data_IF_357093065147
#
_entry.id   IF_357093065147
#
_cell.length_a   1.000
_cell.length_b   1.000
_cell.length_c   1.000
_cell.angle_alpha   90.00
_cell.angle_beta   90.00
_cell.angle_gamma   90.00
#
_symmetry.space_group_name_H-M   'P 1'
#
loop_
_entity.id
_entity.type
_entity.pdbx_description
1 polymer ?
#
# COMPACT_ATOMS: atom_id res chain seq x y z
N UNK A 1 -2.25 -11.90 -7.55
CA UNK A 1 -0.92 -11.80 -7.06
C UNK A 1 -0.47 -12.17 -5.93
N UNK A 2 0.06 -12.97 -5.15
CA UNK A 2 0.09 -13.04 -3.15
C UNK A 2 1.21 -12.06 -2.90
N UNK A 3 0.32 -11.89 -1.63
CA UNK A 3 1.19 -10.47 -0.77
C UNK A 3 1.29 -10.80 0.07
N UNK A 4 2.55 -10.85 1.20
CA UNK A 4 2.28 -11.20 2.46
C UNK A 4 1.96 -9.97 3.83
N UNK A 5 1.87 -10.33 5.06
CA UNK A 5 0.99 -9.30 5.53
C UNK A 5 1.44 -8.12 5.58
N UNK A 6 2.64 -7.91 5.63
CA UNK A 6 3.81 -6.54 5.53
C UNK A 6 3.05 -4.79 5.02
N UNK A 7 2.85 -4.97 3.72
CA UNK A 7 2.11 -4.32 2.83
C UNK A 7 0.57 -4.04 3.45
N UNK A 8 -0.04 -4.09 4.02
CA UNK A 8 -1.06 -3.95 4.79
C UNK A 8 -0.77 -3.45 6.11
N UNK A 9 -0.33 -4.00 6.79
CA UNK A 9 -0.08 -3.47 7.92
C UNK A 9 0.68 -2.02 7.98
N UNK A 10 1.47 -1.77 6.74
CA UNK A 10 1.76 -0.64 6.14
C UNK A 10 0.92 0.71 5.86
N UNK A 11 -0.15 -0.17 5.26
CA UNK A 11 -1.10 0.74 4.59
C UNK A 11 -2.23 1.38 6.14
N UNK A 12 -2.13 0.50 6.62
CA UNK A 12 -2.98 0.96 8.07
C UNK A 12 -2.24 1.89 8.66
N UNK A 13 -0.94 1.58 8.92
CA UNK A 13 0.01 2.62 9.58
C UNK A 13 -0.26 4.12 9.09
N UNK A 14 -0.07 3.87 8.16
CA UNK A 14 -0.66 5.41 6.59
C UNK A 14 -1.79 5.70 7.19
N UNK A 15 -3.06 5.05 7.10
CA UNK A 15 -4.32 6.04 7.72
C UNK A 15 -4.61 5.99 8.86
N UNK A 16 -3.59 5.62 9.95
CA UNK A 16 -3.63 6.69 11.34
C UNK A 16 -2.87 7.60 11.21
N UNK A 17 -2.20 7.81 10.15
CA UNK A 17 -0.76 9.08 10.13
C UNK A 17 -1.32 10.09 11.00
N UNK A 18 -2.98 10.46 10.27
CA UNK A 18 -3.55 11.63 11.01
C UNK A 18 -4.11 11.76 12.19
N UNK A 19 -4.07 10.32 12.41
CA UNK A 19 -5.16 10.00 13.91
C UNK A 19 -6.52 9.37 13.63
N UNK A 20 -7.04 9.22 12.61
CA UNK A 20 -8.26 8.16 11.99
C UNK A 20 -8.29 7.41 10.98
N UNK A 21 -8.23 6.27 11.01
CA UNK A 21 -8.23 5.36 9.71
C UNK A 21 -9.88 5.15 9.33
N UNK A 22 -10.77 5.77 8.14
CA UNK A 22 -12.05 5.57 8.10
C UNK A 22 -12.21 4.21 7.79
N UNK A 23 -13.71 4.04 8.34
CA UNK A 23 -14.29 2.80 8.14
C UNK A 23 -14.31 2.12 6.83
N UNK A 24 -14.50 3.22 5.95
CA UNK A 24 -14.58 2.20 4.19
C UNK A 24 -12.75 1.92 3.81
N UNK A 25 -11.90 3.03 4.23
CA UNK A 25 -10.39 2.47 3.97
C UNK A 25 -10.23 0.99 4.70
N UNK A 26 -10.57 0.94 5.68
CA UNK A 26 -10.55 -0.35 6.49
C UNK A 26 -11.44 -1.60 6.10
N UNK A 27 -12.09 -1.46 5.78
CA UNK A 27 -12.64 -2.08 4.92
C UNK A 27 -12.04 -2.95 3.28
N UNK A 28 -11.88 -1.76 3.01
CA UNK A 28 -11.37 -2.36 1.36
C UNK A 28 -9.86 -2.91 1.57
N UNK A 29 -9.19 -2.41 2.53
CA UNK A 29 -8.18 -2.90 3.21
C UNK A 29 -8.21 -4.31 3.90
N UNK A 30 -8.97 -4.26 4.39
CA UNK A 30 -9.49 -6.07 5.00
C UNK A 30 -9.80 -6.77 4.15
N UNK A 31 -10.63 -6.60 2.52
CA UNK A 31 -10.91 -6.98 1.46
C UNK A 31 -9.64 -7.44 0.91
N UNK A 32 -8.96 -5.88 0.56
CA UNK A 32 -7.66 -6.39 -0.39
C UNK A 32 -6.75 -7.10 0.39
N UNK A 33 -6.11 -7.24 1.73
CA UNK A 33 -5.62 -8.74 2.26
C UNK A 33 -6.45 -9.65 1.77
N UNK A 34 -7.67 -10.14 1.99
CA UNK A 34 -7.90 -11.30 1.85
C UNK A 34 -8.05 -11.88 0.43
N UNK A 35 -8.09 -10.84 -0.64
CA UNK A 35 -8.13 -11.14 -2.61
C UNK A 35 -6.40 -11.12 -2.32
N UNK A 36 -5.41 -11.03 -2.00
CA UNK A 36 -4.21 -11.36 -2.22
C UNK A 36 -3.57 -12.71 -1.42
N UNK A 37 -4.74 -13.41 -0.43
CA UNK A 37 -4.34 -14.55 0.05
C UNK A 37 -4.08 -14.33 1.10
N UNK A 38 -4.13 -13.39 2.18
CA UNK A 38 -4.17 -13.21 3.45
C UNK A 38 -5.14 -13.81 4.34
N UNK A 39 -4.16 -14.83 5.40
CA UNK A 39 -5.61 -15.82 6.20
C UNK A 39 -5.77 -16.15 7.46
N UNK A 40 -5.95 -16.51 8.14
CA UNK A 40 -6.13 -17.34 9.72
C UNK A 40 -5.51 -15.66 10.34
N UNK A 41 -4.37 -16.33 11.20
CA UNK A 41 -3.99 -15.26 11.90
C UNK A 41 -3.03 -13.87 11.66
N UNK A 42 -2.94 -14.33 10.12
CA UNK A 42 -2.56 -12.58 9.81
C UNK A 42 -3.65 -11.89 9.22
N UNK A 43 -3.98 -12.13 8.92
CA UNK A 43 -5.65 -11.49 8.66
C UNK A 43 -6.59 -10.98 9.63
N UNK A 44 -6.53 -11.61 10.40
CA UNK A 44 -6.31 -10.86 12.23
C UNK A 44 -5.27 -9.98 12.83
N UNK A 45 -4.56 -10.24 12.46
CA UNK A 45 -3.69 -8.92 12.89
C UNK A 45 -3.76 -7.58 11.95
N UNK A 46 -4.18 -7.82 10.50
CA UNK A 46 -4.25 -6.93 10.12
C UNK A 46 -5.75 -5.94 10.61
N UNK A 47 -6.55 -6.83 10.96
CA UNK A 47 -8.32 -6.53 11.42
C UNK A 47 -8.01 -5.77 12.50
N UNK A 48 -7.00 -6.29 13.58
CA UNK A 48 -6.44 -6.10 14.64
C UNK A 48 -5.94 -3.82 14.60
N UNK A 49 -4.89 -4.24 13.14
CA UNK A 49 -4.39 -3.06 12.92
C UNK A 49 -5.19 -1.98 12.48
N UNK A 50 -6.30 -2.10 11.54
CA UNK A 50 -7.73 -1.47 11.31
C UNK A 50 -8.29 -1.16 12.68
N UNK A 51 -7.97 -1.34 13.60
CA UNK A 51 -9.13 -0.95 14.80
C UNK A 51 -8.27 0.06 15.80
N UNK A 52 -7.15 -0.53 15.74
CA UNK A 52 -6.12 -0.15 16.54
C UNK A 52 -5.05 1.09 15.95
N UNK A 53 -4.45 1.77 17.03
CA UNK A 53 -3.64 3.18 16.14
C UNK A 53 -2.04 2.25 16.09
N UNK A 54 -1.96 1.98 14.92
CA UNK A 54 -0.46 1.54 14.15
C UNK A 54 0.19 2.34 14.01
N UNK A 55 1.80 2.47 13.77
CA UNK A 55 2.92 3.16 13.28
C UNK A 55 3.61 1.87 12.68
N UNK A 56 4.27 2.46 12.18
CA UNK A 56 5.83 1.52 11.37
C UNK A 56 6.79 1.07 11.99
N UNK A 57 6.72 1.54 13.12
CA UNK A 57 7.94 1.33 14.40
C UNK A 57 7.52 -0.08 14.36
N UNK A 58 8.84 -0.74 14.43
CA UNK A 58 8.11 -2.04 14.48
C UNK A 58 7.69 -3.21 13.56
N UNK A 59 7.51 -2.68 12.07
CA UNK A 59 7.50 -3.30 11.06
C UNK A 59 9.02 -3.89 10.27
N UNK A 60 8.46 -4.70 10.25
CA UNK A 60 9.98 -5.60 9.52
C UNK A 60 9.66 -5.61 8.13
N UNK A 61 9.94 -4.42 6.95
CA UNK A 61 9.71 -4.05 5.81
C UNK A 61 10.98 -4.78 4.68
N UNK A 62 12.48 -4.67 5.32
CA UNK A 62 13.24 -4.96 4.79
C UNK A 62 13.95 -6.39 4.15
N UNK A 63 13.04 -7.49 4.36
CA UNK A 63 12.86 -9.26 4.11
C UNK A 63 12.46 -8.91 2.79
N UNK A 64 12.05 -7.74 2.30
CA UNK A 64 10.56 -7.96 0.59
C UNK A 64 11.75 -8.12 -0.33
N UNK A 65 11.11 -8.64 -1.35
CA UNK A 65 11.58 -8.64 -2.64
C UNK A 65 11.71 -7.20 -3.06
N UNK A 66 12.69 -6.86 -3.92
CA UNK A 66 12.80 -4.72 -4.64
C UNK A 66 11.32 -5.19 -5.26
N UNK A 67 10.71 -6.13 -5.98
CA UNK A 67 9.64 -5.85 -6.30
C UNK A 67 8.20 -5.57 -5.41
N UNK A 68 7.86 -6.37 -4.38
CA UNK A 68 7.46 -6.09 -3.35
C UNK A 68 7.25 -4.96 -2.56
N UNK A 69 8.41 -4.31 -2.60
CA UNK A 69 8.91 -3.42 -2.09
C UNK A 69 8.38 -1.92 -2.74
N UNK A 70 8.14 -2.15 -4.13
CA UNK A 70 7.96 -0.84 -5.00
C UNK A 70 5.96 -1.36 -5.00
N UNK A 71 6.00 -2.32 -5.66
CA UNK A 71 4.48 -2.65 -4.81
C UNK A 71 3.63 -1.63 -3.51
N UNK A 72 4.50 -2.54 -2.45
CA UNK A 72 3.66 -2.03 -1.38
C UNK A 72 3.98 -0.28 -0.96
N UNK A 73 5.24 0.43 -1.59
CA UNK A 73 5.02 1.48 -2.03
C UNK A 73 3.88 2.55 -2.77
N UNK A 74 3.58 1.74 -3.89
CA UNK A 74 2.52 2.00 -4.65
C UNK A 74 1.19 2.32 -4.26
N UNK A 75 1.05 1.02 -3.26
CA UNK A 75 -0.24 0.50 -2.59
C UNK A 75 -0.60 1.86 -1.63
N UNK A 76 0.56 1.97 -0.87
CA UNK A 76 0.34 3.23 0.01
C UNK A 76 0.60 4.48 -0.66
N UNK A 77 1.42 4.64 -2.04
CA UNK A 77 0.66 5.98 -2.22
C UNK A 77 -0.64 6.10 -2.81
N UNK A 78 -1.21 4.92 -3.50
CA UNK A 78 -2.75 4.98 -3.89
C UNK A 78 -3.46 5.05 -2.66
N UNK A 79 -3.03 4.17 -1.41
CA UNK A 79 -4.21 4.44 -0.31
C UNK A 79 -4.09 6.08 -0.16
N UNK A 80 -2.99 6.39 0.32
CA UNK A 80 -3.39 7.57 0.86
C UNK A 80 -3.99 8.94 -0.28
N UNK A 81 -4.08 8.72 -1.23
CA UNK A 81 -4.70 9.64 -1.91
C UNK A 81 -6.31 9.22 -2.79
N UNK A 82 -6.56 8.53 -1.83
CA UNK A 82 -7.83 7.74 -1.78
C UNK A 82 -9.16 9.17 -1.76
N UNK A 83 -8.77 9.93 -0.36
CA UNK A 83 -9.57 11.22 -0.12
C UNK A 83 -9.20 12.18 -0.93
N UNK A 84 -8.56 12.17 -1.82
CA UNK A 84 -8.27 13.46 -2.47
C UNK A 84 -6.88 14.16 -2.51
N UNK A 85 -6.64 14.21 -0.77
CA UNK A 85 -5.73 15.02 -0.41
C UNK A 85 -5.04 14.41 0.61
N UNK A 86 -3.36 14.11 0.11
CA UNK A 86 -2.54 13.50 1.02
C UNK A 86 -1.98 14.67 2.11
N UNK A 87 -2.58 14.27 3.49
CA UNK A 87 -1.36 15.39 4.50
C UNK A 87 -0.69 15.27 5.14
N UNK A 88 0.37 16.48 5.63
CA UNK A 88 1.38 16.56 5.72
C UNK A 88 2.09 15.19 6.75
N UNK A 89 1.24 14.47 7.60
CA UNK A 89 1.37 13.50 8.54
C UNK A 89 1.44 12.01 7.66
N UNK A 90 0.64 12.09 6.75
CA UNK A 90 1.08 10.81 5.91
C UNK A 90 1.70 10.93 4.85
N UNK A 91 2.39 12.46 4.03
CA UNK A 91 3.35 12.53 3.59
C UNK A 91 4.93 11.96 4.36
N UNK A 92 4.71 12.24 5.47
CA UNK A 92 5.87 12.21 6.21
C UNK A 92 5.85 10.28 6.70
N UNK A 93 5.15 9.76 6.69
CA UNK A 93 4.36 8.18 6.60
C UNK A 93 5.14 7.73 5.53
N UNK A 94 5.01 7.98 4.27
CA UNK A 94 5.03 8.00 3.05
C UNK A 94 6.48 8.08 3.22
N UNK A 95 7.36 9.11 3.59
CA UNK A 95 8.31 9.21 3.30
C UNK A 95 9.35 7.98 4.41
N UNK A 96 9.04 7.78 5.30
CA UNK A 96 9.43 6.78 6.38
C UNK A 96 9.45 5.40 5.84
N UNK A 97 7.99 5.13 5.15
CA UNK A 97 7.94 3.61 4.45
C UNK A 97 8.73 3.68 3.43
N UNK A 98 9.28 4.48 2.54
CA UNK A 98 10.47 4.01 1.57
C UNK A 98 11.36 3.96 1.55
N UNK A 99 11.82 4.82 2.96
CA UNK A 99 13.16 4.86 3.84
C UNK A 99 13.52 3.13 4.07
N UNK A 100 12.22 2.52 4.79
CA UNK A 100 12.08 1.10 5.92
C UNK A 100 12.37 0.25 4.59
N UNK A 101 11.62 0.16 3.32
CA UNK A 101 11.64 -0.51 2.05
C UNK A 101 12.83 -0.13 1.22
N UNK A 102 13.81 0.56 1.65
CA UNK A 102 15.06 0.77 0.99
C UNK A 102 15.18 1.27 -0.63
N UNK A 103 13.74 1.68 -0.83
CA UNK A 103 13.65 2.39 -2.42
C UNK A 103 14.32 3.62 -2.57
N UNK A 104 14.96 3.88 -3.55
CA UNK A 104 15.44 5.15 -3.91
C UNK A 104 14.17 6.03 -4.47
N UNK A 105 14.72 7.70 -4.34
CA UNK A 105 13.14 8.11 -4.57
C UNK A 105 13.01 8.38 -5.84
N UNK A 106 13.67 7.95 -6.25
CA UNK A 106 12.81 7.71 -8.11
C UNK A 106 12.55 6.67 -8.46
N UNK A 107 12.17 5.63 -7.52
CA UNK A 107 11.20 4.53 -7.62
C UNK A 107 10.47 4.86 -7.00
N UNK A 108 10.25 5.50 -5.61
CA UNK A 108 9.13 5.71 -5.46
C UNK A 108 7.92 6.53 -5.85
N UNK A 109 8.81 7.98 -6.82
CA UNK A 109 8.10 8.70 -7.89
C UNK A 109 7.16 7.83 -8.80
N UNK A 110 8.13 7.02 -9.45
CA UNK A 110 7.06 6.63 -10.47
C UNK A 110 6.56 5.37 -9.90
N UNK A 111 6.41 4.65 -8.55
CA UNK A 111 5.60 3.57 -8.21
C UNK A 111 4.33 4.51 -7.78
N UNK A 112 4.25 5.50 -7.37
CA UNK A 112 3.45 6.38 -6.73
C UNK A 112 2.79 6.96 -8.23
N UNK A 113 3.38 7.16 -9.09
CA UNK A 113 2.80 7.75 -10.62
C UNK A 113 1.97 6.58 -11.23
N UNK A 114 2.39 5.52 -11.48
CA UNK A 114 1.73 4.03 -11.62
C UNK A 114 0.31 4.23 -10.96
N UNK A 115 0.69 4.26 -9.18
CA UNK A 115 -0.80 4.32 -8.84
C UNK A 115 -1.61 5.26 -9.05
N UNK A 116 -0.75 6.72 -9.18
CA UNK A 116 -2.00 7.69 -9.67
C UNK A 116 -2.72 7.24 -11.19
N UNK A 117 -1.62 6.67 -12.08
CA UNK A 117 -2.77 6.30 -13.34
C UNK A 117 -3.66 5.40 -12.89
N UNK A 118 -3.69 4.55 -12.21
CA UNK A 118 -5.23 4.19 -11.52
C UNK A 118 -6.22 4.35 -11.19
N UNK A 119 -5.57 5.78 -9.72
CA UNK A 119 -6.74 6.36 -9.46
C UNK A 119 -7.63 7.18 -9.98
N UNK A 120 -6.95 7.53 -11.26
CA UNK A 120 -7.89 8.34 -12.22
C UNK A 120 -8.35 7.85 -13.15
N UNK A 121 -8.75 6.41 -13.31
CA UNK A 121 -9.06 5.46 -14.07
C UNK A 121 -10.97 5.59 -13.22
N UNK A 122 -11.61 5.87 -14.43
CA UNK A 122 -13.71 5.88 -13.89
C UNK A 122 -13.68 5.27 -12.68
N UNK A 123 -13.19 3.64 -12.47
CA UNK A 123 -13.42 2.86 -11.37
C UNK A 123 -12.23 2.73 -10.07
N UNK A 124 -11.65 3.70 -9.91
CA UNK A 124 -10.13 4.06 -9.39
C UNK A 124 -10.02 4.67 -8.27
N UNK A 125 -11.22 6.12 -8.36
CA UNK A 125 -11.41 6.34 -6.88
C UNK A 125 -12.18 6.03 -5.69
N UNK A 126 -12.85 4.67 -5.95
CA UNK A 126 -13.56 4.10 -5.24
C UNK A 126 -12.57 2.88 -4.40
N UNK A 127 -12.97 3.44 -2.97
CA UNK A 127 -12.06 2.97 -1.77
C UNK A 127 -12.49 1.07 -1.92
N UNK A 128 -14.02 0.83 -2.68
CA UNK A 128 -14.43 -0.58 -2.59
C UNK A 128 -13.79 -1.25 -3.54
N UNK A 129 -12.64 -0.84 -4.50
CA UNK A 129 -12.04 -1.18 -5.79
C UNK A 129 -10.50 -1.02 -5.92
N UNK A 130 -9.69 -0.94 -4.79
CA UNK A 130 -8.70 -1.41 -5.07
C UNK A 130 -8.22 -2.61 -5.70
N UNK A 131 -8.03 -2.59 -7.15
CA UNK A 131 -7.21 -3.73 -7.81
C UNK A 131 -6.08 -3.56 -8.02
N UNK A 132 -5.46 -4.54 -6.86
CA UNK A 132 -4.35 -4.49 -6.55
C UNK A 132 -3.51 -5.41 -8.27
N UNK A 133 -4.49 -6.26 -8.95
CA UNK A 133 -4.32 -6.97 -9.91
C UNK A 133 -3.96 -5.83 -10.79
N UNK A 134 -4.62 -4.52 -11.38
CA UNK A 134 -5.00 -3.52 -12.05
C UNK A 134 -3.43 -2.99 -11.67
N UNK A 135 -3.05 -2.71 -10.26
CA UNK A 135 -1.66 -1.99 -9.69
C UNK A 135 -0.65 -2.98 -10.15
N UNK A 136 -0.46 -3.91 -9.72
CA UNK A 136 0.55 -4.91 -10.28
C UNK A 136 0.68 -4.76 -11.60
N UNK A 137 -0.20 -4.79 -12.58
CA UNK A 137 0.27 -5.32 -14.30
C UNK A 137 0.19 -3.97 -14.61
N UNK A 138 -0.09 -2.69 -14.29
CA UNK A 138 0.31 -1.16 -14.52
C UNK A 138 2.12 -0.96 -14.19
N UNK A 139 1.99 -1.29 -12.47
CA UNK A 139 3.62 -1.47 -12.42
C UNK A 139 4.70 -2.53 -13.08
N UNK A 140 4.23 -3.51 -13.78
CA UNK A 140 4.88 -4.27 -14.37
C UNK A 140 5.05 -3.40 -15.81
N UNK A 141 4.28 -3.00 -16.11
CA UNK A 141 4.04 -2.02 -17.48
C UNK A 141 5.30 -0.56 -17.60
N UNK A 142 4.88 -0.21 -16.34
CA UNK A 142 5.93 1.55 -15.92
C UNK A 142 6.88 1.00 -15.43
N UNK A 143 7.57 -0.27 -15.07
CA UNK A 143 8.77 -0.19 -14.07
C UNK A 143 8.93 -1.84 -14.50
N UNK A 144 9.27 -1.90 -16.15
CA UNK A 144 10.03 -3.36 -16.11
C UNK A 144 11.18 -3.90 -15.86
N UNK A 145 11.68 -3.12 -15.56
CA UNK A 145 13.61 -3.22 -14.50
C UNK A 145 12.92 -3.85 -13.41
N UNK A 146 11.92 -3.75 -12.63
CA UNK A 146 11.93 -4.13 -11.20
C UNK A 146 10.71 -5.22 -10.86
N UNK A 147 9.99 -5.58 -12.49
CA UNK A 147 9.09 -6.63 -12.70
C UNK A 147 10.82 -7.79 -12.63
N UNK A 148 10.07 -9.06 -11.56
CA UNK A 148 10.67 -10.40 -11.30
C UNK A 148 10.41 -11.07 -12.74
N UNK A 149 11.57 -11.49 -13.45
CA UNK A 149 11.32 -12.46 -14.65
C UNK A 149 10.34 -13.73 -14.23
N UNK A 150 9.27 -14.06 -15.43
CA UNK A 150 8.19 -14.83 -14.88
C UNK A 150 9.03 -16.22 -14.84
#
# INVERSE_FOLDING_TARGET
>A
MKLPKEPFLALAAIGWADGSLQRIEAVGLLRAATESGVSGDELAEIERATKAKVTLEGLELGGMSTWDQVVTYALAAWFAQLDGVVSTSEHTTMVELGDKLGLADALRKRAAAAAFDIACLPEGGRPERYDFQKLAARLKERLPQVAAPE
#
